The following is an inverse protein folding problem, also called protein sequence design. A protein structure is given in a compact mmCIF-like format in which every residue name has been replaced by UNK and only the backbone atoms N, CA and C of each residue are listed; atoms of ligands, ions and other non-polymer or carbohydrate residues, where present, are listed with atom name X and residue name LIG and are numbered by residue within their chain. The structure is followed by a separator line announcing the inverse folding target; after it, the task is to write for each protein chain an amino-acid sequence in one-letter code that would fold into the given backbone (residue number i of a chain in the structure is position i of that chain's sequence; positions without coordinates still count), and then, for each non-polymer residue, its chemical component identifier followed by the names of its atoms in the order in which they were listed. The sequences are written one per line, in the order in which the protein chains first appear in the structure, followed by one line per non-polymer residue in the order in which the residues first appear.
data_IF_393074726252
#
_entry.id   IF_393074726252
#
_cell.length_a   1.000
_cell.length_b   1.000
_cell.length_c   1.000
_cell.angle_alpha   90.00
_cell.angle_beta   90.00
_cell.angle_gamma   90.00
#
_symmetry.space_group_name_H-M   'P 1'
#
loop_
_entity.id
_entity.type
_entity.pdbx_description
1 polymer ?
#
# COMPACT_ATOMS: atom_id res chain seq x y z
N UNK A 1 -20.40 32.41 12.24
CA UNK A 1 -21.36 31.80 13.04
C UNK A 1 -21.79 33.38 13.96
N UNK A 2 -20.97 34.04 14.65
CA UNK A 2 -21.30 34.41 15.51
C UNK A 2 -22.22 36.14 14.85
N UNK A 3 -21.18 36.50 13.90
CA UNK A 3 -21.64 37.58 13.15
C UNK A 3 -23.36 37.54 12.98
N UNK A 4 -23.84 36.35 12.36
CA UNK A 4 -24.83 35.99 11.95
C UNK A 4 -25.93 36.12 13.27
N UNK A 5 -25.86 35.45 14.43
CA UNK A 5 -26.55 35.09 15.16
C UNK A 5 -27.15 36.91 16.08
N UNK A 6 -26.08 37.46 16.39
CA UNK A 6 -26.40 39.17 16.04
C UNK A 6 -27.50 39.99 15.50
N UNK A 7 -27.80 39.63 14.57
CA UNK A 7 -28.33 39.68 13.52
C UNK A 7 -29.80 38.88 13.56
N UNK A 8 -30.12 38.13 13.93
CA UNK A 8 -31.43 37.25 14.21
C UNK A 8 -31.92 36.10 13.18
N UNK A 9 -30.79 36.20 12.35
CA UNK A 9 -30.48 35.09 10.97
C UNK A 9 -30.22 34.06 11.38
N UNK A 10 -31.11 32.73 11.74
CA UNK A 10 -31.26 31.66 11.74
C UNK A 10 -30.24 31.13 11.02
N UNK A 11 -29.18 30.77 11.57
CA UNK A 11 -28.04 29.72 10.90
C UNK A 11 -28.76 28.59 11.08
N UNK A 12 -29.01 27.38 10.13
CA UNK A 12 -29.25 25.88 10.44
C UNK A 12 -27.87 26.02 10.47
N UNK A 13 -27.38 25.29 11.40
CA UNK A 13 -26.45 24.84 11.89
C UNK A 13 -26.46 22.83 11.45
N UNK A 14 -25.62 23.05 10.11
CA UNK A 14 -25.78 21.58 9.68
C UNK A 14 -25.40 20.36 10.50
N UNK A 15 -25.89 18.78 10.18
CA UNK A 15 -25.51 18.23 11.23
C UNK A 15 -23.97 17.90 11.85
N UNK A 16 -23.84 17.72 12.80
CA UNK A 16 -22.82 17.66 13.56
C UNK A 16 -21.86 16.88 13.07
N UNK A 17 -20.79 17.76 12.21
CA UNK A 17 -19.67 16.74 12.02
C UNK A 17 -19.46 15.22 13.16
N UNK A 18 -19.30 13.66 12.14
CA UNK A 18 -19.07 12.76 12.99
C UNK A 18 -17.42 13.11 13.48
N UNK A 19 -16.97 12.57 14.80
CA UNK A 19 -16.14 12.75 15.44
C UNK A 19 -15.28 11.46 14.77
N UNK A 20 -14.04 11.49 14.18
CA UNK A 20 -13.35 10.29 13.51
C UNK A 20 -12.04 10.01 14.95
N UNK A 21 -12.02 10.51 15.88
CA UNK A 21 -11.55 10.17 16.62
C UNK A 21 -12.26 8.66 17.59
N UNK A 22 -13.50 8.44 17.44
CA UNK A 22 -14.19 7.59 17.53
C UNK A 22 -13.17 6.23 17.07
N UNK A 23 -13.01 6.10 16.02
CA UNK A 23 -12.07 5.24 15.36
C UNK A 23 -11.20 4.55 15.74
N UNK A 24 -11.08 4.48 17.38
CA UNK A 24 -9.65 3.70 17.67
C UNK A 24 -10.08 3.02 18.83
N UNK A 25 -9.04 2.20 19.13
CA UNK A 25 -9.29 1.26 20.10
C UNK A 25 -9.68 1.17 21.41
N UNK A 26 -10.53 0.61 22.37
CA UNK A 26 -10.65 0.56 23.72
C UNK A 26 -12.35 1.64 23.35
N UNK A 27 -12.74 2.54 22.59
CA UNK A 27 -14.16 3.40 22.62
C UNK A 27 -15.29 2.35 22.27
N UNK A 28 -16.35 2.79 23.11
CA UNK A 28 -17.51 2.21 22.71
C UNK A 28 -18.22 2.31 21.19
N UNK A 29 -17.98 2.86 20.79
CA UNK A 29 -17.94 2.49 19.21
C UNK A 29 -17.30 1.59 18.64
N UNK A 30 -16.28 1.08 18.87
CA UNK A 30 -15.17 0.05 18.18
C UNK A 30 -15.69 -1.14 19.03
N UNK A 31 -16.17 -1.20 19.98
CA UNK A 31 -17.01 -2.19 20.56
C UNK A 31 -18.31 -2.82 20.30
N UNK A 32 -19.08 -1.68 19.51
CA UNK A 32 -20.29 -1.75 19.06
C UNK A 32 -19.96 -2.14 17.32
N UNK A 33 -19.19 -1.57 17.24
CA UNK A 33 -18.56 -1.78 15.73
C UNK A 33 -18.35 -3.51 15.66
N UNK A 34 -17.70 -3.83 16.51
CA UNK A 34 -17.20 -5.09 16.79
C UNK A 34 -18.46 -5.91 16.80
N UNK A 35 -19.41 -5.96 17.80
CA UNK A 35 -20.85 -7.44 17.56
C UNK A 35 -20.99 -6.68 16.45
N UNK A 36 -21.49 -5.46 15.61
CA UNK A 36 -21.58 -5.74 14.49
C UNK A 36 -21.76 -6.28 13.68
N UNK A 37 -20.22 -6.04 13.50
CA UNK A 37 -19.73 -7.34 11.74
C UNK A 37 -19.50 -8.64 12.47
N UNK A 38 -19.67 -8.92 13.65
CA UNK A 38 -19.66 -10.59 14.24
C UNK A 38 -20.99 -10.86 14.14
N UNK A 39 -21.88 -10.17 14.56
CA UNK A 39 -23.68 -10.39 13.43
C UNK A 39 -23.76 -10.38 12.63
N UNK A 40 -23.26 -9.32 11.54
CA UNK A 40 -22.80 -9.46 9.83
C UNK A 40 -22.53 -10.70 9.44
N UNK A 41 -21.11 -11.07 9.78
CA UNK A 41 -20.45 -12.41 9.25
C UNK A 41 -21.26 -13.83 9.76
N UNK A 42 -21.98 -13.52 10.67
CA UNK A 42 -22.78 -14.88 11.06
C UNK A 42 -24.14 -14.93 9.91
N UNK A 43 -24.54 -14.11 9.77
CA UNK A 43 -25.74 -13.50 8.93
C UNK A 43 -25.50 -13.80 7.50
N UNK A 44 -24.54 -13.47 7.18
CA UNK A 44 -23.90 -13.31 5.59
C UNK A 44 -23.76 -15.20 5.43
N UNK A 45 -22.94 -15.68 6.26
CA UNK A 45 -22.28 -17.20 6.00
C UNK A 45 -23.68 -18.06 6.05
N UNK A 46 -24.70 -17.41 7.04
CA UNK A 46 -26.37 -18.59 6.88
C UNK A 46 -26.89 -17.98 6.04
N UNK A 47 -27.24 -16.69 4.96
CA UNK A 47 -27.84 -16.33 4.29
C UNK A 47 -27.88 -16.30 3.16
N UNK A 48 -26.68 -15.79 2.42
CA UNK A 48 -25.59 -15.95 1.41
C UNK A 48 -25.05 -16.71 0.67
N UNK A 49 -25.45 -17.33 -0.30
CA UNK A 49 -24.90 -18.66 -1.22
C UNK A 49 -23.72 -18.40 -1.63
N UNK A 50 -22.93 -17.60 -1.85
CA UNK A 50 -21.65 -16.85 -2.09
C UNK A 50 -20.84 -16.73 -0.85
N UNK A 51 -21.41 -17.03 0.29
CA UNK A 51 -20.35 -16.92 1.27
C UNK A 51 -20.06 -18.51 2.00
N UNK A 52 -20.51 -19.55 1.10
CA UNK A 52 -20.69 -21.25 1.96
C UNK A 52 -19.48 -21.68 2.28
N UNK A 53 -18.59 -21.34 0.70
CA UNK A 53 -17.51 -21.97 0.77
C UNK A 53 -16.06 -21.32 1.30
N UNK A 54 -16.44 -20.01 1.67
CA UNK A 54 -15.34 -19.71 2.47
C UNK A 54 -15.23 -19.56 3.78
N UNK A 55 -13.79 -19.33 4.20
CA UNK A 55 -13.28 -18.99 5.55
C UNK A 55 -13.69 -18.02 5.97
N UNK A 56 -14.00 -17.38 6.89
CA UNK A 56 -13.93 -15.80 7.51
C UNK A 56 -13.23 -15.76 8.40
N UNK A 57 -11.87 -14.96 8.60
CA UNK A 57 -11.54 -14.53 10.03
C UNK A 57 -11.64 -13.17 9.70
N UNK A 58 -12.26 -12.76 11.45
CA UNK A 58 -12.04 -11.55 12.03
C UNK A 58 -11.33 -11.31 13.18
N UNK A 59 -10.75 -9.81 13.04
CA UNK A 59 -9.96 -9.79 13.78
C UNK A 59 -10.23 -8.35 13.97
N UNK A 60 -10.85 -8.07 15.33
CA UNK A 60 -11.16 -6.74 15.80
C UNK A 60 -10.52 -6.10 16.50
N UNK A 61 -10.40 -4.62 16.94
CA UNK A 61 -9.80 -3.88 17.50
C UNK A 61 -9.38 -4.13 19.24
N UNK A 62 -9.99 -5.16 19.43
CA UNK A 62 -9.40 -5.59 20.56
C UNK A 62 -7.93 -6.55 21.08
N UNK A 63 -7.90 -7.11 19.33
CA UNK A 63 -6.53 -7.99 18.86
C UNK A 63 -5.45 -6.28 18.67
N UNK A 64 -4.40 -6.98 19.85
CA UNK A 64 -3.65 -5.70 18.93
C UNK A 64 -1.89 -5.53 17.76
N UNK A 65 -1.75 -4.48 17.53
CA UNK A 65 -1.36 -4.47 16.01
C UNK A 65 -2.44 -3.88 15.07
N UNK A 66 -1.92 -3.05 14.05
CA UNK A 66 -2.60 -2.43 13.22
C UNK A 66 -2.82 -3.42 11.93
N UNK A 67 -4.05 -2.96 11.85
CA UNK A 67 -4.41 -3.74 10.64
C UNK A 67 -3.46 -4.60 9.52
N UNK A 68 -2.95 -4.12 8.87
CA UNK A 68 -2.88 -3.59 7.94
C UNK A 68 -1.09 -5.22 8.19
N UNK A 69 -0.56 -4.62 9.69
CA UNK A 69 0.46 -5.35 10.37
C UNK A 69 -0.14 -6.95 10.83
N UNK A 70 -1.06 -7.24 10.92
CA UNK A 70 -1.84 -7.93 11.57
C UNK A 70 -1.80 -9.30 10.39
N UNK A 71 -2.68 -8.52 9.27
CA UNK A 71 -2.63 -9.26 7.42
C UNK A 71 -1.36 -10.14 7.36
N UNK A 72 -0.28 -9.05 7.79
CA UNK A 72 1.35 -9.34 6.73
C UNK A 72 1.42 -10.37 8.03
N UNK A 73 1.50 -10.55 8.99
CA UNK A 73 1.78 -11.29 9.88
C UNK A 73 1.11 -12.56 9.64
N UNK A 74 -0.49 -12.96 9.76
CA UNK A 74 -1.34 -13.84 8.99
C UNK A 74 -0.72 -14.44 7.84
N UNK A 75 -0.63 -13.66 6.55
CA UNK A 75 -0.09 -14.42 5.48
C UNK A 75 1.51 -14.72 5.87
N UNK A 76 2.48 -14.32 6.27
CA UNK A 76 3.32 -14.90 6.60
C UNK A 76 3.75 -16.35 7.14
N UNK A 77 2.78 -16.64 8.76
CA UNK A 77 2.24 -17.09 9.40
C UNK A 77 1.82 -18.21 7.94
N UNK A 78 0.80 -17.97 7.67
CA UNK A 78 0.49 -18.79 6.55
C UNK A 78 1.75 -20.18 5.96
N UNK A 79 2.18 -19.09 4.92
CA UNK A 79 3.61 -19.61 4.52
C UNK A 79 4.40 -20.35 4.88
N UNK A 80 4.18 -20.68 6.16
CA UNK A 80 5.15 -21.39 7.33
C UNK A 80 4.42 -22.79 7.48
N UNK A 81 2.94 -22.67 6.72
CA UNK A 81 2.37 -23.88 7.22
C UNK A 81 2.82 -25.00 6.59
N UNK A 82 2.79 -26.68 6.82
CA UNK A 82 2.69 -27.62 5.90
C UNK A 82 1.78 -27.61 5.21
N UNK A 83 1.62 -27.98 3.90
CA UNK A 83 0.98 -27.53 2.46
C UNK A 83 0.75 -26.13 2.07
N UNK A 84 0.88 -25.26 2.53
CA UNK A 84 1.09 -24.52 1.44
C UNK A 84 1.02 -24.42 0.54
N UNK A 85 -0.14 -23.62 -0.30
CA UNK A 85 0.29 -23.51 -1.78
C UNK A 85 0.73 -22.23 -2.02
N UNK A 86 2.08 -22.46 -2.43
CA UNK A 86 3.20 -21.03 -3.00
C UNK A 86 2.12 -20.43 -3.87
N UNK A 87 1.56 -20.54 -5.00
CA UNK A 87 0.69 -20.35 -6.12
C UNK A 87 -0.79 -19.46 -5.35
N UNK A 88 -0.87 -19.06 -3.99
CA UNK A 88 -2.30 -18.96 -3.37
C UNK A 88 -2.43 -17.44 -3.96
N UNK A 89 -3.50 -17.16 -4.42
CA UNK A 89 -3.66 -15.81 -4.72
C UNK A 89 -4.13 -14.78 -4.04
N UNK A 90 -3.06 -13.58 -3.50
CA UNK A 90 -3.64 -12.54 -2.43
C UNK A 90 -4.12 -11.56 -3.06
N UNK A 91 -5.17 -10.83 -2.22
CA UNK A 91 -5.88 -9.50 -2.46
C UNK A 91 -5.92 -8.58 -1.26
N UNK A 92 -5.65 -8.13 -1.08
CA UNK A 92 -5.13 -6.61 -0.02
C UNK A 92 -6.11 -5.75 -0.56
N UNK A 93 -6.98 -5.14 0.24
CA UNK A 93 -8.11 -3.67 0.06
C UNK A 93 -7.49 -2.58 1.19
N UNK A 94 -6.69 -1.56 0.61
CA UNK A 94 -6.37 -0.49 1.50
C UNK A 94 -6.41 0.76 0.24
N UNK A 95 -5.98 2.29 1.27
CA UNK A 95 -5.78 3.15 0.34
C UNK A 95 -4.25 3.47 0.63
N UNK A 96 -3.36 2.89 1.76
CA UNK A 96 -2.15 3.24 2.18
C UNK A 96 -1.08 3.09 1.44
N UNK A 97 -0.10 3.84 1.45
CA UNK A 97 1.37 3.59 0.45
C UNK A 97 2.01 2.44 1.29
N UNK A 98 1.95 1.91 1.80
CA UNK A 98 2.84 1.36 2.81
C UNK A 98 2.74 -0.20 2.27
N UNK A 99 1.22 -0.47 1.62
CA UNK A 99 0.50 -1.69 1.55
C UNK A 99 1.72 -1.88 0.29
N UNK A 100 1.72 -1.24 -0.32
CA UNK A 100 2.77 -2.18 -1.89
C UNK A 100 4.24 -2.36 -1.00
N UNK A 101 5.12 -1.93 -0.07
CA UNK A 101 6.40 -2.18 0.40
C UNK A 101 6.07 -2.94 1.21
N UNK A 102 5.09 -3.50 1.99
CA UNK A 102 4.28 -4.28 2.87
C UNK A 102 4.27 -5.69 1.95
N UNK A 103 3.35 -5.64 0.80
CA UNK A 103 3.14 -6.90 0.11
C UNK A 103 4.23 -7.34 -0.71
N UNK A 104 5.45 -6.15 -1.13
CA UNK A 104 6.75 -6.79 -1.52
C UNK A 104 7.53 -8.03 -0.64
N UNK A 105 7.36 -7.14 0.69
CA UNK A 105 8.03 -8.27 1.40
C UNK A 105 7.01 -9.49 2.02
N UNK A 106 6.43 -9.79 1.78
CA UNK A 106 5.71 -10.78 1.63
C UNK A 106 6.16 -11.71 0.78
N UNK A 107 6.92 -11.68 -0.35
CA UNK A 107 7.56 -12.44 -1.78
C UNK A 107 6.96 -13.59 -2.04
N UNK A 108 5.08 -13.20 -1.88
CA UNK A 108 4.29 -14.02 -2.16
C UNK A 108 4.34 -13.71 -3.95
N UNK A 109 4.28 -15.25 -4.64
CA UNK A 109 4.28 -14.91 -6.19
C UNK A 109 3.23 -14.22 -6.46
N UNK A 110 2.05 -13.93 -6.62
CA UNK A 110 0.73 -13.85 -6.62
C UNK A 110 -0.09 -12.76 -5.27
N UNK A 111 0.18 -11.42 -5.39
CA UNK A 111 -0.07 -10.43 -4.84
C UNK A 111 -0.65 -9.28 -5.34
N UNK A 112 -1.96 -8.58 -4.89
CA UNK A 112 -2.73 -7.85 -5.51
C UNK A 112 -3.38 -7.02 -4.64
N UNK A 113 -3.24 -5.39 -4.87
CA UNK A 113 -3.77 -4.95 -4.14
C UNK A 113 -4.66 -3.45 -4.75
N UNK A 114 -6.25 -4.24 -3.97
CA UNK A 114 -7.43 -3.12 -4.64
C UNK A 114 -7.82 -1.81 -3.67
N UNK A 115 -8.03 -1.14 -4.36
CA UNK A 115 -8.37 0.11 -3.71
C UNK A 115 -8.92 1.64 -4.38
N UNK A 116 -9.99 2.23 -4.36
CA UNK A 116 -10.34 3.11 -4.73
C UNK A 116 -9.28 4.10 -5.90
N UNK A 117 -9.46 4.37 -7.19
CA UNK A 117 -9.17 5.18 -7.91
C UNK A 117 -9.48 7.11 -7.53
N UNK A 118 -7.87 7.40 -7.31
CA UNK A 118 -7.96 8.89 -6.99
C UNK A 118 -7.91 9.83 -7.83
N UNK A 119 -9.08 10.00 -8.63
CA UNK A 119 -9.61 10.47 -9.86
C UNK A 119 -8.85 12.09 -9.36
N UNK A 120 -7.92 12.90 -9.54
CA UNK A 120 -7.63 13.82 -9.96
C UNK A 120 -7.71 14.70 -10.58
N UNK A 121 -9.19 15.52 -11.37
CA UNK A 121 -8.98 16.45 -11.90
C UNK A 121 -9.76 16.07 -13.17
N UNK A 122 -10.62 16.45 -14.14
CA UNK A 122 -11.02 16.23 -15.05
C UNK A 122 -10.52 15.53 -16.60
N UNK A 123 -8.97 15.52 -16.50
CA UNK A 123 -8.32 14.72 -17.11
C UNK A 123 -7.74 13.35 -17.24
N UNK A 124 -7.71 13.36 -15.70
CA UNK A 124 -7.80 12.29 -14.66
C UNK A 124 -9.17 10.69 -15.34
N UNK A 125 -9.97 11.60 -15.08
CA UNK A 125 -11.28 10.76 -15.48
C UNK A 125 -11.42 10.21 -16.90
N UNK A 126 -11.34 11.31 -17.33
CA UNK A 126 -10.74 11.04 -19.52
C UNK A 126 -9.56 9.76 -19.19
N UNK A 127 -8.57 9.92 -18.92
CA UNK A 127 -7.54 8.96 -18.96
C UNK A 127 -7.94 7.73 -18.46
N UNK A 128 -8.36 7.29 -17.17
CA UNK A 128 -8.99 6.38 -16.44
C UNK A 128 -10.23 5.52 -17.44
N UNK A 129 -11.00 6.56 -18.00
CA UNK A 129 -12.39 5.73 -19.00
C UNK A 129 -11.89 4.57 -20.30
N UNK A 130 -10.73 5.73 -21.07
CA UNK A 130 -9.74 5.04 -22.07
C UNK A 130 -9.02 3.67 -21.52
N UNK A 131 -8.82 3.65 -20.60
CA UNK A 131 -7.89 2.59 -19.73
C UNK A 131 -8.91 1.91 -19.67
N UNK A 132 -9.99 1.15 -19.19
CA UNK A 132 -10.87 0.40 -19.07
C UNK A 132 -11.45 -0.31 -20.35
N UNK A 133 -11.29 0.95 -21.50
CA UNK A 133 -11.91 0.38 -22.79
C UNK A 133 -10.40 -0.41 -23.39
N UNK A 134 -9.68 -0.16 -23.30
CA UNK A 134 -8.10 -0.44 -23.97
C UNK A 134 -7.52 -1.75 -22.87
N UNK A 135 -8.06 -2.08 -21.69
CA UNK A 135 -7.86 -3.19 -20.80
C UNK A 135 -8.33 -4.67 -21.28
N UNK A 136 -9.69 -4.55 -21.64
CA UNK A 136 -10.59 -5.64 -21.79
C UNK A 136 -10.98 -6.06 -20.64
N UNK A 137 -11.16 -5.75 -19.70
CA UNK A 137 -11.67 -5.70 -18.16
C UNK A 137 -13.38 -5.93 -18.10
N UNK A 138 -13.32 -4.60 -18.60
CA UNK A 138 -15.28 -4.36 -19.04
C UNK A 138 -16.11 -5.52 -19.47
N UNK A 139 -15.34 -6.50 -20.40
CA UNK A 139 -15.87 -7.41 -21.01
C UNK A 139 -15.89 -8.70 -20.05
N UNK A 140 -15.05 -9.15 -19.68
CA UNK A 140 -15.00 -10.12 -18.84
C UNK A 140 -15.83 -9.88 -17.06
N UNK A 141 -16.03 -8.71 -17.05
CA UNK A 141 -16.17 -8.20 -15.76
C UNK A 141 -18.12 -8.45 -15.56
N UNK A 142 -18.92 -8.09 -17.56
CA UNK A 142 -19.56 -7.86 -17.64
C UNK A 142 -19.89 -9.76 -17.58
N UNK A 143 -19.41 -10.23 -18.39
CA UNK A 143 -19.36 -11.75 -18.51
C UNK A 143 -19.91 -12.31 -17.07
N UNK A 144 -18.96 -12.26 -15.79
CA UNK A 144 -18.73 -12.21 -14.72
C UNK A 144 -20.38 -11.80 -13.83
N UNK A 145 -20.70 -10.64 -14.23
CA UNK A 145 -21.50 -10.12 -13.65
C UNK A 145 -23.08 -10.69 -14.05
N UNK A 146 -23.47 -10.72 -15.61
CA UNK A 146 -24.22 -11.87 -16.01
C UNK A 146 -24.70 -12.98 -15.29
N UNK A 147 -23.32 -13.76 -14.70
CA UNK A 147 -23.10 -14.81 -14.58
C UNK A 147 -23.75 -15.05 -13.14
N UNK A 148 -23.40 -14.52 -12.09
CA UNK A 148 -23.82 -14.11 -11.01
C UNK A 148 -24.65 -13.45 -10.38
N UNK A 149 -25.50 -13.13 -10.92
CA UNK A 149 -27.41 -12.71 -10.53
C UNK A 149 -27.17 -11.27 -10.15
N UNK A 150 -26.93 -9.95 -10.26
CA UNK A 150 -26.41 -8.98 -9.29
C UNK A 150 -27.85 -8.41 -8.92
N UNK A 151 -28.00 -9.14 -8.19
CA UNK A 151 -29.61 -8.54 -6.69
C UNK A 151 -28.26 -7.46 -5.57
N UNK A 152 -26.87 -8.12 -5.84
CA UNK A 152 -26.54 -7.68 -4.29
C UNK A 152 -25.07 -6.02 -4.83
N UNK A 153 -24.78 -5.94 -6.01
CA UNK A 153 -23.88 -5.23 -6.45
C UNK A 153 -24.16 -3.84 -7.12
N UNK A 154 -25.76 -3.57 -7.28
CA UNK A 154 -26.11 -2.34 -7.80
C UNK A 154 -26.78 -0.89 -7.16
N UNK A 155 -25.05 -0.85 -5.81
CA UNK A 155 -25.42 -0.12 -5.15
C UNK A 155 -24.83 1.42 -5.86
N UNK A 156 -25.62 2.39 -6.00
CA UNK A 156 -25.79 3.94 -6.35
C UNK A 156 -24.11 4.55 -6.07
N UNK A 157 -23.73 4.22 -5.05
CA UNK A 157 -22.31 4.51 -4.67
C UNK A 157 -21.12 3.93 -5.32
N UNK A 158 -21.04 2.92 -5.65
CA UNK A 158 -20.42 2.15 -6.30
C UNK A 158 -19.97 2.90 -7.50
N UNK A 159 -21.09 3.23 -8.26
CA UNK A 159 -20.92 4.19 -9.76
C UNK A 159 -19.90 4.85 -9.81
N UNK A 160 -19.95 5.65 -8.22
CA UNK A 160 -18.99 6.92 -8.14
C UNK A 160 -17.64 6.82 -7.48
N UNK A 161 -17.05 5.61 -7.01
CA UNK A 161 -15.80 5.20 -6.84
C UNK A 161 -15.36 3.94 -7.65
N UNK A 162 -14.84 3.96 -8.83
CA UNK A 162 -13.53 3.19 -9.50
C UNK A 162 -13.14 2.44 -8.80
N UNK A 163 -12.65 1.21 -8.83
CA UNK A 163 -11.51 0.43 -7.97
C UNK A 163 -10.39 0.32 -9.14
N UNK A 164 -9.31 0.41 -8.46
CA UNK A 164 -8.38 0.23 -9.36
C UNK A 164 -7.14 -1.10 -8.40
N UNK A 165 -6.34 -1.99 -9.52
CA UNK A 165 -5.69 -2.98 -8.95
C UNK A 165 -4.65 -3.03 -9.36
N UNK A 166 -3.24 -2.46 -8.02
CA UNK A 166 -2.13 -2.83 -8.14
C UNK A 166 -1.58 -4.37 -7.80
N UNK A 167 -0.99 -4.27 -9.47
CA UNK A 167 -0.11 -5.51 -9.58
C UNK A 167 0.95 -6.23 -8.99
N UNK A 168 1.70 -6.45 -7.92
CA UNK A 168 2.83 -6.57 -7.23
C UNK A 168 3.82 -7.60 -8.34
N UNK A 169 3.78 -8.62 -9.17
CA UNK A 169 4.20 -9.49 -9.62
C UNK A 169 4.48 -8.10 -10.88
N UNK A 170 3.91 -7.91 -11.66
CA UNK A 170 3.79 -6.21 -12.16
C UNK A 170 4.87 -6.32 -11.96
N UNK A 171 4.76 -5.02 -10.76
CA UNK A 171 5.52 -4.06 -10.43
C UNK A 171 7.36 -5.19 -9.87
N UNK A 172 7.38 -6.36 -9.70
CA UNK A 172 8.51 -6.99 -9.30
C UNK A 172 8.98 -6.95 -11.09
N UNK A 173 8.43 -7.55 -11.95
CA UNK A 173 8.82 -7.45 -13.27
C UNK A 173 9.49 -6.29 -13.77
N UNK A 174 9.21 -4.93 -13.03
CA UNK A 174 9.77 -3.60 -13.33
C UNK A 174 10.81 -3.51 -12.90
N UNK A 175 10.86 -3.83 -11.39
CA UNK A 175 12.36 -4.03 -10.96
C UNK A 175 12.75 -4.85 -11.39
N UNK A 176 12.68 -5.86 -11.52
CA UNK A 176 13.93 -6.43 -12.47
C UNK A 176 14.59 -6.29 -13.45
N UNK A 177 13.78 -5.54 -14.16
CA UNK A 177 14.55 -5.08 -15.62
C UNK A 177 14.87 -3.67 -15.13
N UNK A 178 14.80 -2.85 -14.04
CA UNK A 178 15.42 -1.46 -13.61
C UNK A 178 16.67 -2.12 -12.42
N UNK A 179 17.13 -3.31 -11.88
CA UNK A 179 17.85 -3.46 -11.36
C UNK A 179 18.35 -4.29 -12.55
N UNK A 180 18.67 -4.81 -13.72
CA UNK A 180 19.08 -5.79 -14.46
C UNK A 180 20.62 -5.43 -14.01
N UNK A 181 21.35 -5.10 -14.39
CA UNK A 181 22.64 -4.61 -14.08
C UNK A 181 23.70 -5.06 -13.11
N UNK A 182 22.73 -5.27 -11.96
CA UNK A 182 23.28 -5.80 -10.79
C UNK A 182 22.94 -7.42 -10.78
N UNK A 183 22.52 -8.23 -11.69
CA UNK A 183 22.63 -9.78 -12.22
C UNK A 183 24.55 -10.44 -11.80
N UNK A 184 24.86 -9.06 -12.23
CA UNK A 184 26.71 -9.49 -12.50
C UNK A 184 27.35 -8.63 -11.72
N UNK A 185 26.79 -8.70 -10.05
CA UNK A 185 27.83 -8.17 -9.11
C UNK A 185 28.87 -9.23 -8.74
N UNK A 186 29.84 -8.68 -8.32
CA UNK A 186 31.07 -9.65 -7.74
C UNK A 186 30.78 -10.38 -6.28
N UNK A 187 29.81 -10.42 -5.58
CA UNK A 187 29.77 -11.28 -4.85
C UNK A 187 28.99 -12.47 -5.13
N UNK A 188 28.81 -13.50 -3.96
CA UNK A 188 28.93 -14.88 -4.56
C UNK A 188 27.56 -15.61 -4.98
N UNK A 189 26.41 -14.96 -4.28
CA UNK A 189 25.12 -15.11 -4.47
C UNK A 189 23.89 -14.04 -5.08
N UNK A 190 23.95 -13.75 -6.34
CA UNK A 190 22.93 -12.64 -6.45
C UNK A 190 21.50 -13.47 -6.38
N UNK A 191 20.35 -12.81 -5.28
CA UNK A 191 19.36 -12.43 -5.11
C UNK A 191 18.15 -12.30 -5.58
N UNK A 192 17.21 -12.09 -6.58
CA UNK A 192 16.69 -11.06 -6.78
C UNK A 192 15.38 -10.83 -5.51
N UNK A 193 14.98 -11.60 -4.75
CA UNK A 193 13.98 -11.48 -3.59
C UNK A 193 14.96 -10.85 -2.83
N UNK A 194 16.71 -10.45 -2.44
CA UNK A 194 17.57 -9.82 -1.86
C UNK A 194 17.53 -8.59 -1.92
N UNK A 195 17.10 -8.54 -3.09
CA UNK A 195 17.12 -7.25 -3.74
C UNK A 195 16.39 -6.39 -3.80
N UNK A 196 14.75 -6.94 -3.77
CA UNK A 196 13.64 -6.69 -3.13
C UNK A 196 13.45 -6.61 -1.77
N UNK A 197 13.88 -6.84 -1.11
CA UNK A 197 14.39 -5.91 0.79
C UNK A 197 15.37 -5.14 0.53
N UNK A 198 16.10 -5.04 -0.01
CA UNK A 198 17.12 -3.29 -0.19
C UNK A 198 16.09 -2.39 -0.69
N UNK A 199 15.34 -2.55 -1.54
CA UNK A 199 14.74 -1.67 -2.35
C UNK A 199 13.66 -1.18 -1.30
N UNK A 200 12.78 -2.28 -0.57
CA UNK A 200 12.03 -1.85 0.08
C UNK A 200 12.94 -1.46 1.67
N UNK A 201 13.33 -1.14 1.86
CA UNK A 201 14.49 -0.43 3.08
C UNK A 201 15.41 0.26 2.55
N UNK A 202 15.25 0.69 1.28
CA UNK A 202 15.88 2.22 0.57
C UNK A 202 14.45 2.90 0.90
N UNK A 203 13.34 2.73 0.38
CA UNK A 203 12.16 3.34 0.33
C UNK A 203 12.05 3.91 1.64
N UNK A 204 12.13 3.16 3.14
CA UNK A 204 12.50 3.91 4.21
C UNK A 204 12.78 5.50 4.49
N UNK A 205 13.99 5.76 3.67
CA UNK A 205 14.76 6.80 3.79
C UNK A 205 14.08 8.21 3.12
N UNK A 206 12.79 8.04 2.41
CA UNK A 206 11.98 8.82 1.97
C UNK A 206 10.79 9.50 2.76
N UNK A 207 10.70 8.52 4.12
CA UNK A 207 9.58 8.77 4.91
C UNK A 207 8.79 7.26 5.47
N UNK A 208 8.30 7.26 6.20
CA UNK A 208 7.40 6.34 6.57
C UNK A 208 6.79 6.99 7.84
N UNK A 209 5.27 6.21 8.36
CA UNK A 209 5.09 6.86 9.69
C UNK A 209 5.68 6.96 10.85
N UNK A 210 6.90 5.86 11.10
CA UNK A 210 7.70 6.25 12.31
C UNK A 210 9.21 7.25 12.32
N UNK A 211 9.72 7.65 11.02
CA UNK A 211 10.46 8.18 10.94
C UNK A 211 10.22 9.58 10.04
N UNK A 212 10.14 10.43 10.14
CA UNK A 212 10.46 11.72 9.45
C UNK A 212 11.31 11.53 8.15
N UNK A 213 10.86 11.98 6.76
CA UNK A 213 11.83 11.88 5.56
C UNK A 213 12.99 12.11 5.88
N UNK A 214 14.33 12.28 5.32
CA UNK A 214 15.52 12.70 5.28
C UNK A 214 15.23 14.50 4.60
N UNK A 215 15.40 15.37 4.87
CA UNK A 215 14.94 16.86 4.82
C UNK A 215 15.57 16.95 3.34
N UNK A 216 16.64 16.08 3.13
CA UNK A 216 17.22 16.25 1.56
C UNK A 216 16.55 15.20 0.61
N UNK A 217 15.59 14.48 0.97
CA UNK A 217 15.15 13.39 0.30
C UNK A 217 13.38 13.42 0.22
N UNK A 218 12.69 14.22 -0.97
CA UNK A 218 11.21 13.96 -1.17
C UNK A 218 10.67 13.19 -2.37
N UNK A 219 9.90 12.28 -2.79
CA UNK A 219 9.50 11.64 -3.37
C UNK A 219 9.20 12.41 -4.48
N UNK A 220 8.34 13.44 -4.65
CA UNK A 220 8.44 14.90 -5.57
C UNK A 220 9.71 15.23 -6.25
N UNK A 221 10.60 14.96 -5.36
CA UNK A 221 12.07 15.77 -6.21
C UNK A 221 12.57 14.88 -6.93
N UNK A 222 12.18 13.00 -7.02
CA UNK A 222 12.89 11.89 -7.71
C UNK A 222 13.90 11.26 -6.59
N UNK A 223 13.47 11.80 -5.29
CA UNK A 223 14.62 10.79 -4.06
C UNK A 223 14.35 9.37 -4.57
N UNK A 224 13.68 8.53 -4.94
CA UNK A 224 13.68 7.34 -5.13
C UNK A 224 14.52 6.89 -6.08
N UNK A 225 14.67 7.71 -7.15
CA UNK A 225 15.71 7.36 -8.69
C UNK A 225 16.70 7.88 -7.89
N UNK A 226 17.13 8.87 -7.29
CA UNK A 226 18.48 8.80 -6.71
C UNK A 226 18.82 7.79 -6.28
N UNK A 227 17.85 7.24 -4.79
CA UNK A 227 18.63 6.51 -4.14
C UNK A 227 19.03 5.20 -5.00
N UNK A 228 18.03 4.88 -5.89
CA UNK A 228 18.43 3.31 -6.69
C UNK A 228 19.20 3.04 -7.39
N UNK A 229 20.10 4.81 -7.93
CA UNK A 229 21.01 4.93 -9.12
C UNK A 229 22.29 4.88 -8.22
N UNK A 230 22.22 5.68 -6.72
CA UNK A 230 23.00 5.52 -5.56
C UNK A 230 23.47 4.05 -5.14
N UNK A 231 22.48 3.36 -4.93
CA UNK A 231 22.25 1.87 -4.73
C UNK A 231 22.76 1.12 -6.02
N UNK A 232 22.70 1.02 -7.02
CA UNK A 232 23.01 0.32 -8.05
C UNK A 232 24.44 1.13 -8.39
N UNK A 233 25.32 1.96 -7.74
CA UNK A 233 26.29 2.47 -7.92
C UNK A 233 27.37 1.59 -6.78
N UNK A 234 26.77 1.42 -6.14
CA UNK A 234 27.48 1.23 -4.64
C UNK A 234 27.80 -0.39 -4.38
N UNK A 235 26.16 -1.03 -4.87
CA UNK A 235 26.12 -2.49 -4.41
C UNK A 235 27.64 -3.29 -4.56
N UNK A 236 27.73 -2.91 -6.08
CA UNK A 236 28.65 -3.65 -6.39
C UNK A 236 30.38 -3.74 -5.17
N UNK A 237 30.88 -2.78 -5.19
CA UNK A 237 31.53 -2.51 -4.08
C UNK A 237 31.27 -2.90 -2.56
N UNK A 238 30.16 -3.24 -2.09
CA UNK A 238 30.02 -3.81 -0.69
C UNK A 238 30.38 -5.29 -0.39
N UNK A 239 30.20 -5.64 -1.61
CA UNK A 239 30.27 -7.25 -0.91
C UNK A 239 29.28 -8.20 -0.62
N UNK A 240 28.18 -7.19 0.04
CA UNK A 240 26.82 -7.96 0.14
C UNK A 240 25.68 -6.86 -0.47
N UNK A 241 24.88 -7.36 0.40
CA UNK A 241 23.00 -6.66 0.08
C UNK A 241 23.30 -5.66 1.73
N UNK A 242 22.49 -4.69 1.09
CA UNK A 242 22.04 -3.79 2.95
C UNK A 242 21.51 -4.36 3.90
N UNK A 243 20.29 -5.42 3.46
CA UNK A 243 19.31 -6.24 4.11
C UNK A 243 19.93 -7.79 4.59
N UNK A 244 19.94 -8.44 5.41
CA UNK A 244 20.35 -9.75 5.83
C UNK A 244 18.84 -10.30 5.98
N UNK A 245 17.97 -11.13 5.99
CA UNK A 245 17.79 -12.44 6.43
C UNK A 245 17.10 -12.06 7.72
N UNK A 246 15.50 -12.04 7.46
CA UNK A 246 15.13 -11.54 8.93
C UNK A 246 14.64 -10.14 9.39
N UNK A 247 15.06 -9.69 8.22
CA UNK A 247 15.21 -7.97 8.24
C UNK A 247 16.28 -7.31 8.87
N UNK A 248 17.30 -7.93 9.36
CA UNK A 248 18.27 -7.03 9.77
C UNK A 248 19.46 -6.26 8.64
N UNK A 249 19.26 -4.71 9.52
CA UNK A 249 20.17 -4.66 8.34
C UNK A 249 21.81 -3.86 9.00
N UNK A 250 22.81 -4.45 7.90
CA UNK A 250 23.82 -3.97 7.52
C UNK A 250 24.13 -2.28 8.02
N UNK A 251 24.74 -2.11 8.89
CA UNK A 251 24.88 -0.66 9.52
C UNK A 251 25.86 0.00 8.54
N UNK A 252 27.17 -0.73 8.17
CA UNK A 252 28.30 -0.48 7.42
C UNK A 252 27.99 -0.22 6.28
N UNK A 253 27.00 -0.91 5.35
CA UNK A 253 26.56 -0.59 4.08
C UNK A 253 25.60 0.22 3.86
N UNK A 254 24.36 0.46 4.92
CA UNK A 254 23.59 1.94 4.80
C UNK A 254 24.22 2.92 4.83
N UNK A 255 25.68 3.04 5.71
CA UNK A 255 26.69 4.25 6.24
C UNK A 255 26.90 4.19 4.78
N UNK A 256 26.90 3.93 3.92
CA UNK A 256 28.35 4.11 2.65
C UNK A 256 26.72 4.79 1.66
N UNK A 257 25.32 4.23 1.67
CA UNK A 257 24.43 4.61 0.99
C UNK A 257 23.91 6.39 1.52
N UNK A 258 24.16 6.55 2.93
CA UNK A 258 23.83 7.56 3.62
C UNK A 258 25.10 8.66 3.20
N UNK A 259 26.43 8.44 3.17
CA UNK A 259 27.58 9.27 2.90
C UNK A 259 27.36 9.74 1.35
N UNK A 260 26.63 9.05 0.20
CA UNK A 260 26.06 9.21 -0.94
C UNK A 260 24.98 10.77 -0.85
N UNK A 261 23.93 10.27 -0.18
CA UNK A 261 23.07 11.28 -0.02
C UNK A 261 24.00 12.44 0.90
N UNK A 262 24.41 12.31 1.74
CA UNK A 262 25.09 13.68 2.39
C UNK A 262 25.78 14.68 1.73
N UNK A 263 26.80 14.00 0.66
CA UNK A 263 27.38 14.51 -0.44
C UNK A 263 26.58 15.67 -1.41
N UNK A 264 25.10 15.21 -1.32
CA UNK A 264 24.19 16.24 -2.15
C UNK A 264 23.45 16.89 -1.69
N UNK A 265 23.18 17.03 -0.17
CA UNK A 265 22.44 17.90 0.57
C UNK A 265 22.53 19.42 0.29
N UNK A 266 23.67 19.86 0.40
CA UNK A 266 23.78 21.43 0.17
C UNK A 266 23.28 21.94 -0.75
N UNK A 267 23.60 20.92 -2.11
CA UNK A 267 22.65 21.64 -3.61
C UNK A 267 21.16 21.30 -3.40
N UNK A 268 21.18 20.10 -3.00
CA UNK A 268 19.46 19.99 -2.58
C UNK A 268 18.73 21.02 -2.12
N UNK A 269 19.64 21.52 -0.88
CA UNK A 269 18.46 22.13 -0.19
C UNK A 269 18.64 23.85 -1.08
N UNK A 270 19.70 24.03 -1.61
CA UNK A 270 20.29 25.48 -2.72
C UNK A 270 19.41 25.65 -3.74
N UNK A 271 18.95 24.50 -4.27
CA UNK A 271 17.76 24.10 -5.49
C UNK A 271 16.63 24.55 -4.27
N UNK A 272 15.86 23.81 -3.11
CA UNK A 272 14.91 24.03 -3.03
C UNK A 272 14.64 25.70 -2.51
N UNK A 273 15.46 25.99 -1.98
CA UNK A 273 15.17 27.63 -1.57
C UNK A 273 15.10 28.56 -3.01
N UNK A 274 15.67 28.42 -3.63
CA UNK A 274 15.66 28.81 -5.35
C UNK A 274 14.16 28.62 -6.14
N UNK A 275 13.84 26.92 -5.49
CA UNK A 275 12.55 27.02 -6.38
C UNK A 275 11.35 27.65 -5.36
N UNK A 276 11.37 28.08 -3.74
CA UNK A 276 10.18 28.44 -3.26
C UNK A 276 10.31 29.93 -3.65
N UNK A 277 11.55 30.65 -3.91
CA UNK A 277 11.32 32.26 -4.60
C UNK A 277 10.67 32.33 -5.96
#
# INVERSE_FOLDING_TARGET
VEMAQTQGIKVDKGPAAWDSNIITPGTSFMLRLSEFIRFYVRKRVSTDPAWKNITVIFSDASVPGEGEHKIMNHVRHQRTQPGYDPNLVHVLHGLDADLIMLALATHEAHFYILREEVLFGRKSAESSERRKEESGFSDAQRQFDEAVGTGAMDIEENKTKPLQRISIPILREYLASEFRQLEQVPFKEVSFERLVDDIVFLCFFVGNDFLPHLPSLDIRDGALDFLFNVYKRVLPTLGDYITNHGGEVNLSHADVILAEVAAIEDYVFSMKHENEE
#
